data_IF_094467581724
#
_entry.id   IF_094467581724
#
_cell.length_a   1.000
_cell.length_b   1.000
_cell.length_c   1.000
_cell.angle_alpha   90.00
_cell.angle_beta   90.00
_cell.angle_gamma   90.00
#
_symmetry.space_group_name_H-M   'P 1'
#
loop_
_entity.id
_entity.type
_entity.pdbx_description
1 polymer ?
#
# COMPACT_ATOMS: atom_id res chain seq x y z
N UNK A 1 -7.03 -5.27 -10.12
CA UNK A 1 -6.06 -4.37 -10.77
C UNK A 1 -5.43 -3.60 -9.68
N UNK A 2 -6.18 -2.42 -9.16
CA UNK A 2 -5.65 -1.76 -8.05
C UNK A 2 -4.69 -2.22 -7.01
N UNK A 3 -4.49 -3.42 -6.62
CA UNK A 3 -3.54 -3.59 -5.88
C UNK A 3 -2.19 -4.24 -6.23
N UNK A 4 -2.04 -4.17 -7.34
CA UNK A 4 -0.93 -4.88 -8.01
C UNK A 4 -0.55 -3.07 -8.66
N UNK A 5 -1.31 -2.17 -8.89
CA UNK A 5 -0.65 -0.92 -9.12
C UNK A 5 0.09 -0.31 -7.72
N UNK A 6 -0.94 -0.09 -6.77
CA UNK A 6 -0.58 0.31 -5.30
C UNK A 6 1.31 -0.38 -4.81
N UNK A 7 0.50 -1.52 -5.20
CA UNK A 7 2.32 -2.55 -4.97
C UNK A 7 3.09 -1.65 -5.98
N UNK A 8 3.05 -1.83 -7.12
CA UNK A 8 4.12 -1.35 -7.99
C UNK A 8 4.59 -0.07 -7.75
N UNK A 9 3.50 0.93 -7.19
CA UNK A 9 4.00 2.18 -6.86
C UNK A 9 4.74 2.33 -5.42
N UNK A 10 4.43 1.20 -3.95
CA UNK A 10 5.20 1.26 -2.53
C UNK A 10 6.40 0.94 -3.35
N UNK A 11 6.74 0.08 -4.07
CA UNK A 11 8.12 -0.34 -4.51
C UNK A 11 9.20 0.79 -5.16
N UNK A 12 8.10 1.61 -5.91
CA UNK A 12 9.16 2.83 -6.52
C UNK A 12 9.55 3.88 -5.61
N UNK A 13 9.17 3.55 -4.59
CA UNK A 13 9.47 4.67 -3.25
C UNK A 13 9.73 4.69 -2.27
N UNK A 14 10.01 2.46 -2.79
CA UNK A 14 10.89 2.35 -1.43
C UNK A 14 12.07 1.75 -2.14
N UNK A 15 13.98 1.78 -0.95
CA UNK A 15 14.55 1.50 -1.13
C UNK A 15 15.27 0.02 -0.98
N UNK A 16 13.94 -0.59 -0.57
CA UNK A 16 13.86 -1.84 -0.41
C UNK A 16 14.24 -2.98 -1.25
N UNK A 17 14.71 -3.45 -1.22
CA UNK A 17 14.69 -4.66 -2.56
C UNK A 17 14.57 -6.25 -2.27
N UNK A 18 14.41 -6.30 -1.21
CA UNK A 18 13.11 -7.48 -0.15
C UNK A 18 11.72 -7.26 -0.67
N UNK A 19 11.42 -8.93 -0.85
CA UNK A 19 9.78 -8.55 -0.78
C UNK A 19 9.38 -8.41 0.89
N UNK A 20 8.74 -7.35 0.99
CA UNK A 20 8.26 -7.11 2.18
C UNK A 20 6.39 -6.94 1.85
N UNK A 21 6.32 -6.52 0.57
CA UNK A 21 4.75 -7.11 0.02
C UNK A 21 4.39 -8.48 -0.20
N UNK A 22 3.58 -8.95 0.27
CA UNK A 22 3.74 -10.47 0.14
C UNK A 22 3.34 -11.06 -0.96
N UNK A 23 3.55 -11.97 -1.79
CA UNK A 23 3.58 -12.58 -3.24
C UNK A 23 2.07 -12.08 -3.12
N UNK A 24 1.19 -10.78 -3.48
CA UNK A 24 0.27 -10.51 -4.82
C UNK A 24 0.78 -10.94 -5.98
N UNK A 25 0.67 -11.92 -6.47
CA UNK A 25 0.87 -13.14 -7.39
C UNK A 25 -0.35 -12.50 -8.92
N UNK A 26 0.07 -11.80 -10.09
CA UNK A 26 -0.95 -11.95 -10.66
C UNK A 26 -1.51 -13.53 -11.08
N UNK A 27 -2.82 -13.77 -10.36
CA UNK A 27 -3.22 -15.16 -11.01
C UNK A 27 -4.41 -14.87 -10.97
N UNK A 28 -4.90 -15.45 -12.36
CA UNK A 28 -5.80 -15.68 -12.71
C UNK A 28 -7.21 -16.35 -11.94
N UNK A 29 -7.10 -16.92 -11.28
CA UNK A 29 -7.44 -17.95 -10.31
C UNK A 29 -7.29 -17.45 -8.84
N UNK A 30 -6.55 -16.47 -8.49
CA UNK A 30 -6.44 -16.08 -7.04
C UNK A 30 -6.81 -15.04 -6.70
N UNK A 31 -8.28 -15.11 -5.73
CA UNK A 31 -8.74 -13.85 -5.25
C UNK A 31 -7.72 -13.38 -4.10
N UNK A 32 -8.21 -12.23 -4.73
CA UNK A 32 -6.84 -11.21 -3.71
C UNK A 32 -7.67 -11.13 -1.91
N UNK A 33 -8.88 -11.48 -1.77
CA UNK A 33 -9.04 -11.89 -0.48
C UNK A 33 -8.17 -12.90 0.21
N UNK A 34 -7.44 -13.78 -0.16
CA UNK A 34 -6.43 -14.15 0.27
C UNK A 34 -5.48 -14.27 0.43
N UNK A 35 -5.07 -12.67 -0.22
CA UNK A 35 -3.85 -12.11 0.11
C UNK A 35 -3.54 -11.57 1.52
N UNK A 36 -2.03 -11.98 2.03
CA UNK A 36 -1.71 -11.77 3.16
C UNK A 36 -1.83 -10.46 3.37
N UNK A 37 -2.25 -9.64 4.04
CA UNK A 37 -2.06 -7.94 4.38
C UNK A 37 -3.72 -7.04 3.48
N UNK A 38 -4.54 -8.16 3.08
CA UNK A 38 -5.93 -7.76 2.61
C UNK A 38 -6.99 -8.21 3.69
N UNK A 39 -7.91 -7.78 4.17
CA UNK A 39 -9.17 -8.49 4.24
C UNK A 39 -10.54 -7.59 3.53
N UNK A 40 -11.43 -8.87 2.74
CA UNK A 40 -12.24 -8.46 1.89
C UNK A 40 -13.82 -8.33 2.91
N UNK A 41 -14.64 -7.77 2.27
CA UNK A 41 -16.03 -8.46 3.20
C UNK A 41 -16.52 -9.84 2.16
N UNK A 42 -16.73 -10.57 3.40
CA UNK A 42 -17.06 -11.94 3.35
C UNK A 42 -18.41 -12.41 2.36
N UNK A 43 -19.30 -10.71 2.48
CA UNK A 43 -20.33 -11.02 1.47
C UNK A 43 -20.34 -10.64 0.04
N UNK A 44 -19.13 -9.37 0.21
CA UNK A 44 -19.82 -8.59 -1.47
C UNK A 44 -18.04 -9.12 -1.78
N UNK A 45 -17.34 -9.74 -1.23
CA UNK A 45 -15.44 -9.89 -1.79
C UNK A 45 -15.03 -8.39 -2.08
N UNK A 46 -15.66 -7.92 -1.92
CA UNK A 46 -14.92 -6.23 -2.02
C UNK A 46 -13.29 -6.07 -0.95
N UNK A 47 -12.70 -4.93 -1.14
CA UNK A 47 -11.28 -5.17 0.22
C UNK A 47 -12.18 -4.01 1.48
N UNK A 48 -11.94 -4.22 2.40
CA UNK A 48 -12.42 -3.36 3.36
C UNK A 48 -11.04 -2.87 3.66
N UNK A 49 -10.16 -3.78 3.99
CA UNK A 49 -8.81 -3.24 4.91
C UNK A 49 -7.80 -3.62 4.30
N UNK A 50 -6.67 -2.51 4.17
CA UNK A 50 -5.16 -2.92 4.10
C UNK A 50 -4.54 -2.28 4.81
N UNK A 51 -3.41 -3.47 4.95
CA UNK A 51 -2.19 -3.64 6.13
C UNK A 51 -0.84 -3.30 5.64
N UNK A 52 -0.57 -1.67 5.37
CA UNK A 52 0.68 -2.39 4.95
C UNK A 52 1.51 -1.45 5.96
N UNK A 53 1.67 -1.45 7.03
CA UNK A 53 2.77 -1.05 7.57
C UNK A 53 4.03 -1.28 7.51
N UNK A 54 5.40 -0.82 7.70
CA UNK A 54 6.57 -1.17 7.86
C UNK A 54 7.05 -1.59 6.54
N UNK A 55 6.48 -1.06 5.30
CA UNK A 55 6.95 -1.84 3.84
C UNK A 55 8.37 -0.93 3.45
N UNK A 56 8.52 0.04 4.49
CA UNK A 56 10.10 0.57 4.26
C UNK A 56 10.95 0.42 5.53
N UNK A 57 11.28 -0.84 5.79
CA UNK A 57 12.17 -1.33 6.86
C UNK A 57 13.66 -0.57 7.05
N UNK A 58 14.36 -0.11 6.01
CA UNK A 58 15.57 0.56 5.75
C UNK A 58 15.61 1.72 6.35
N UNK A 59 14.37 2.55 6.41
CA UNK A 59 14.53 4.36 7.14
C UNK A 59 14.55 4.07 8.69
N UNK A 60 15.35 3.52 8.92
CA UNK A 60 16.67 4.30 10.03
C UNK A 60 17.42 5.16 9.81
N UNK A 61 17.60 5.42 8.68
CA UNK A 61 18.75 6.55 7.91
C UNK A 61 18.27 7.36 8.18
N UNK A 62 18.65 8.37 9.15
CA UNK A 62 18.09 10.32 9.30
C UNK A 62 16.85 10.66 8.99
N UNK A 63 16.25 11.22 9.60
CA UNK A 63 15.29 12.28 9.72
C UNK A 63 15.10 13.32 8.65
N UNK A 64 16.36 13.45 7.72
CA UNK A 64 16.26 14.49 7.07
C UNK A 64 15.82 14.13 5.55
N UNK A 65 15.61 13.01 5.03
CA UNK A 65 15.11 12.38 3.63
C UNK A 65 13.82 11.42 3.70
N UNK A 66 13.46 11.54 4.56
CA UNK A 66 11.53 11.23 4.24
C UNK A 66 10.65 11.90 3.80
N UNK A 67 11.21 11.70 2.48
CA UNK A 67 10.02 12.92 1.47
C UNK A 67 9.02 12.25 0.31
N UNK A 68 8.66 11.23 0.65
CA UNK A 68 7.57 10.65 -0.12
C UNK A 68 6.14 10.80 0.18
N UNK A 69 5.44 11.61 -1.15
CA UNK A 69 4.09 11.27 -0.38
C UNK A 69 2.96 10.28 -1.07
N UNK A 70 2.23 10.14 -0.76
CA UNK A 70 1.21 8.66 -0.98
C UNK A 70 -0.01 9.50 -2.30
N UNK A 71 0.08 9.31 -3.72
CA UNK A 71 -1.06 9.20 -4.56
C UNK A 71 -2.38 8.66 -4.02
N UNK A 72 -3.06 9.53 -3.84
CA UNK A 72 -4.37 9.22 -3.61
C UNK A 72 -5.58 8.57 -4.58
N UNK A 73 -4.69 8.92 -5.47
CA UNK A 73 -5.68 8.41 -6.45
C UNK A 73 -4.89 6.38 -7.09
N UNK A 74 -4.39 6.18 -6.56
CA UNK A 74 -4.15 4.94 -6.33
C UNK A 74 -5.02 4.05 -5.28
N UNK A 75 -5.71 5.01 -4.85
CA UNK A 75 -6.97 4.41 -3.78
C UNK A 75 -8.47 4.35 -4.16
N UNK A 76 -8.62 4.89 -5.47
CA UNK A 76 -9.55 5.30 -5.99
C UNK A 76 -10.70 3.59 -6.47
N UNK A 77 -9.81 3.04 -6.95
CA UNK A 77 -10.51 1.85 -6.90
C UNK A 77 -10.88 0.66 -5.46
N UNK A 78 -10.52 0.97 -4.99
CA UNK A 78 -11.07 0.57 -3.29
C UNK A 78 -12.24 1.26 -3.07
N UNK A 79 -13.10 1.12 -3.31
CA UNK A 79 -14.20 2.12 -2.86
C UNK A 79 -14.99 1.60 -1.66
N UNK A 80 -14.96 0.71 -0.87
CA UNK A 80 -15.25 -0.03 0.32
C UNK A 80 -14.01 -0.12 1.41
N UNK A 81 -13.00 0.75 1.13
CA UNK A 81 -12.05 0.52 1.92
C UNK A 81 -12.09 1.21 3.10
N UNK A 82 -12.46 0.44 4.52
CA UNK A 82 -12.43 1.09 5.70
C UNK A 82 -11.06 1.52 6.53
N UNK A 83 -10.31 0.95 6.53
CA UNK A 83 -9.17 0.87 7.03
C UNK A 83 -7.82 0.34 6.45
N UNK A 84 -7.32 1.36 6.14
CA UNK A 84 -5.63 1.66 5.31
C UNK A 84 -4.86 2.06 6.61
N UNK A 85 -3.70 0.89 6.86
CA UNK A 85 -2.56 0.97 8.03
C UNK A 85 -1.52 1.35 7.01
N UNK A 86 -0.65 2.57 7.19
CA UNK A 86 0.71 3.16 6.23
C UNK A 86 1.38 3.17 7.23
N UNK A 87 1.07 2.63 8.48
CA UNK A 87 2.51 3.22 9.93
C UNK A 87 3.55 2.98 9.58
N UNK A 88 4.65 3.74 9.87
CA UNK A 88 6.08 3.11 10.04
C UNK A 88 6.67 3.35 8.35
N UNK A 89 5.82 3.96 7.72
CA UNK A 89 6.46 4.02 5.95
C UNK A 89 7.31 5.36 5.65
N UNK A 90 6.99 6.25 6.72
CA UNK A 90 7.75 8.14 5.99
C UNK A 90 7.00 8.66 5.18
N UNK A 91 5.53 7.88 5.32
CA UNK A 91 4.93 8.80 4.30
C UNK A 91 4.41 10.75 5.06
N UNK A 92 4.86 11.32 4.52
CA UNK A 92 4.79 12.56 5.16
C UNK A 92 3.03 13.57 5.02
N UNK A 93 2.65 12.76 3.65
CA UNK A 93 1.34 13.24 3.54
C UNK A 93 0.68 12.59 2.00
N UNK A 94 -0.61 13.51 1.53
CA UNK A 94 -0.94 12.97 0.28
C UNK A 94 -0.25 13.78 -0.82
N UNK A 95 -0.15 13.25 -2.44
CA UNK A 95 0.48 14.13 -3.32
C UNK A 95 -0.38 15.13 -3.35
N UNK A 96 -1.41 15.44 -3.84
CA UNK A 96 -2.38 16.54 -3.71
C UNK A 96 -2.40 17.53 -2.36
N UNK A 97 -1.41 17.49 -1.80
CA UNK A 97 -1.27 17.82 -0.68
C UNK A 97 0.01 18.41 -0.88
N UNK A 98 1.06 18.79 -1.73
CA UNK A 98 2.53 18.96 -1.66
C UNK A 98 2.50 20.29 -2.11
N UNK A 99 1.40 21.27 -1.85
CA UNK A 99 1.94 22.50 -1.93
C UNK A 99 1.14 23.69 -0.59
N UNK A 100 0.42 22.90 0.69
CA UNK A 100 0.28 23.96 1.64
C UNK A 100 1.21 23.44 2.45
#
# INVERSE_FOLDING_TARGET
>A
MGLLELKAYLKSNTNYTKALLPPWVYNLKSECCNWEQVKCDDTTGYVIKLWLSNINHETHVYAGSENWFLNESLLLPFKELKILDLSHNGIRGWQGNKGM
#
